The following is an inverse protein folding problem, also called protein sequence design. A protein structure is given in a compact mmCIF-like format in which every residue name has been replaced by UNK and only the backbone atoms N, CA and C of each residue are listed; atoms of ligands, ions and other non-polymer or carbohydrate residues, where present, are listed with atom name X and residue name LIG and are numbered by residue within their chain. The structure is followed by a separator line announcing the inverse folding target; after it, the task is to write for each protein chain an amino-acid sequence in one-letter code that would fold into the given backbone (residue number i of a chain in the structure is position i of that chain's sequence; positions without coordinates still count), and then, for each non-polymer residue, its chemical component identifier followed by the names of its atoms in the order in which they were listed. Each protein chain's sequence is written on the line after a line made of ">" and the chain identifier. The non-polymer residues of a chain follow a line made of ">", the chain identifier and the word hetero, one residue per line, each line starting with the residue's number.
data_IF_181210422520
#
_entry.id   IF_181210422520
#
_cell.length_a   1.000
_cell.length_b   1.000
_cell.length_c   1.000
_cell.angle_alpha   90.00
_cell.angle_beta   90.00
_cell.angle_gamma   90.00
#
_symmetry.space_group_name_H-M   'P 1'
#
loop_
_entity.id
_entity.type
_entity.pdbx_description
1 polymer ?
#
# COMPACT_ATOMS: atom_id res chain seq x y z
N UNK A 1 -25.85 26.76 -5.41
CA UNK A 1 -25.88 24.77 -5.29
C UNK A 1 -27.17 25.20 -4.24
N UNK A 2 -27.98 24.04 -4.50
CA UNK A 2 -29.29 23.71 -3.73
C UNK A 2 -28.33 22.51 -2.33
N UNK A 3 -28.66 23.02 -0.85
CA UNK A 3 -28.46 22.27 -0.46
C UNK A 3 -29.34 20.76 -0.62
N UNK A 4 -28.60 19.77 -0.86
CA UNK A 4 -29.09 18.57 -0.82
C UNK A 4 -29.46 17.70 0.66
N UNK A 5 -30.62 17.95 0.93
CA UNK A 5 -31.05 17.67 2.55
C UNK A 5 -31.41 16.25 2.06
N UNK A 6 -30.17 15.36 3.13
CA UNK A 6 -30.41 13.72 2.90
C UNK A 6 -31.24 13.66 4.33
N UNK A 7 -32.46 12.74 4.32
CA UNK A 7 -32.79 12.73 5.48
C UNK A 7 -31.58 11.45 5.88
N UNK A 8 -31.00 11.23 7.03
CA UNK A 8 -30.18 10.07 7.70
C UNK A 8 -30.81 8.99 7.64
N UNK A 9 -30.83 7.70 6.85
CA UNK A 9 -31.89 6.63 6.77
C UNK A 9 -31.12 5.47 7.91
N UNK A 10 -30.16 5.78 8.78
CA UNK A 10 -29.01 5.14 9.29
C UNK A 10 -29.37 5.27 10.56
N UNK A 11 -29.18 4.06 11.72
CA UNK A 11 -29.91 3.93 13.20
C UNK A 11 -28.54 4.25 13.52
N UNK A 12 -27.49 3.10 13.30
CA UNK A 12 -26.15 3.23 14.02
C UNK A 12 -24.74 2.81 13.14
N UNK A 13 -24.02 3.43 13.21
CA UNK A 13 -22.35 2.76 11.87
C UNK A 13 -21.66 2.36 13.13
N UNK A 14 -21.32 1.29 13.00
CA UNK A 14 -20.08 0.68 13.40
C UNK A 14 -18.54 0.58 12.47
N UNK A 15 -18.00 1.34 12.64
CA UNK A 15 -16.95 1.32 12.35
C UNK A 15 -15.83 0.35 12.37
N UNK A 16 -15.23 -0.44 11.64
CA UNK A 16 -14.47 -1.47 11.97
C UNK A 16 -13.31 -1.49 11.50
N UNK A 17 -12.03 -0.64 12.00
CA UNK A 17 -10.32 0.05 11.43
C UNK A 17 -10.24 -1.14 10.75
N UNK A 18 -9.50 -0.84 9.67
CA UNK A 18 -8.98 -1.25 8.54
C UNK A 18 -9.91 -2.23 7.83
N UNK A 19 -11.22 -2.53 7.65
CA UNK A 19 -11.94 -3.56 7.17
C UNK A 19 -12.81 -2.88 6.74
N UNK A 20 -13.55 -1.96 7.27
CA UNK A 20 -15.12 -1.49 6.55
C UNK A 20 -16.25 -1.07 7.79
N UNK A 21 -17.21 -1.06 7.00
CA UNK A 21 -18.64 0.03 7.83
C UNK A 21 -19.54 -0.94 8.00
N UNK A 22 -20.32 -1.11 8.99
CA UNK A 22 -21.48 -1.80 9.28
C UNK A 22 -22.41 -1.09 9.73
N UNK A 23 -23.77 -1.04 9.25
CA UNK A 23 -25.08 -0.26 9.45
C UNK A 23 -26.29 -0.94 8.91
N UNK A 24 -27.06 -0.55 9.69
CA UNK A 24 -28.93 -0.98 9.48
C UNK A 24 -29.25 0.43 8.93
N UNK A 25 -30.22 -0.10 7.57
CA UNK A 25 -30.62 1.15 6.82
C UNK A 25 -31.95 0.31 6.24
N UNK A 26 -33.09 1.07 6.54
CA UNK A 26 -34.75 0.43 7.06
C UNK A 26 -34.92 -1.14 7.33
N UNK A 27 -34.14 -1.99 8.32
CA UNK A 27 -33.86 -2.82 9.32
C UNK A 27 -32.83 -3.53 8.51
N UNK A 28 -32.48 -3.72 7.84
CA UNK A 28 -31.21 -4.21 6.73
C UNK A 28 -30.35 -4.25 7.45
N UNK A 29 -29.29 -5.30 7.45
CA UNK A 29 -27.66 -4.59 7.64
C UNK A 29 -27.33 -4.72 6.48
N UNK A 30 -26.27 -3.74 6.52
CA UNK A 30 -25.55 -3.03 5.23
C UNK A 30 -24.53 -3.01 5.36
N UNK A 31 -23.53 -3.34 4.88
CA UNK A 31 -21.71 -4.03 5.36
C UNK A 31 -21.23 -3.28 3.79
N UNK A 32 -20.27 -2.30 4.17
CA UNK A 32 -19.54 -1.42 3.17
C UNK A 32 -17.88 -1.90 3.46
N UNK A 33 -16.91 -2.61 2.87
CA UNK A 33 -15.72 -2.76 3.13
C UNK A 33 -14.59 -3.57 1.62
N UNK A 34 -13.59 -3.96 2.32
CA UNK A 34 -12.86 -4.68 2.05
C UNK A 34 -12.74 -6.03 1.72
N UNK A 35 -12.67 -6.98 0.79
CA UNK A 35 -13.18 -8.50 0.02
C UNK A 35 -13.01 -9.45 1.88
N UNK A 36 -11.76 -9.22 2.18
CA UNK A 36 -12.26 -9.56 3.78
C UNK A 36 -13.10 -9.53 4.31
N UNK A 37 -13.50 -8.66 4.71
CA UNK A 37 -14.52 -7.96 5.82
C UNK A 37 -15.51 -8.62 4.72
N UNK A 38 -16.07 -8.26 3.94
CA UNK A 38 -17.48 -8.39 3.24
C UNK A 38 -17.83 -9.64 3.45
N UNK A 39 -16.77 -10.72 2.89
CA UNK A 39 -16.48 -12.18 2.52
C UNK A 39 -16.67 -13.17 3.65
N UNK A 40 -15.72 -13.05 4.34
CA UNK A 40 -14.61 -13.85 5.52
C UNK A 40 -15.49 -13.14 6.89
N UNK A 41 -15.68 -12.22 7.00
CA UNK A 41 -15.88 -11.84 8.45
C UNK A 41 -17.23 -11.28 8.41
N UNK A 42 -17.85 -10.94 7.67
CA UNK A 42 -19.51 -10.83 7.31
C UNK A 42 -20.16 -12.23 6.67
N UNK A 43 -19.41 -13.37 6.35
CA UNK A 43 -19.92 -14.33 5.12
C UNK A 43 -21.07 -13.87 3.96
N UNK A 44 -20.52 -12.83 3.50
CA UNK A 44 -21.68 -12.29 2.42
C UNK A 44 -21.31 -13.48 0.99
N UNK A 45 -22.43 -13.59 0.65
CA UNK A 45 -22.52 -14.43 -0.48
C UNK A 45 -22.53 -13.50 -1.67
N UNK A 46 -22.07 -14.37 -3.23
CA UNK A 46 -22.54 -13.43 -4.82
C UNK A 46 -23.89 -14.44 -4.96
N UNK A 47 -24.87 -14.07 -5.30
CA UNK A 47 -25.56 -14.83 -5.97
C UNK A 47 -25.31 -15.35 -7.51
N UNK A 48 -25.45 -16.48 -7.56
CA UNK A 48 -24.93 -17.31 -8.84
C UNK A 48 -25.01 -16.16 -10.12
N UNK A 49 -26.02 -16.25 -10.28
CA UNK A 49 -26.43 -15.16 -11.60
C UNK A 49 -25.51 -14.17 -11.97
N UNK A 50 -24.76 -13.56 -10.64
CA UNK A 50 -23.41 -12.65 -11.36
C UNK A 50 -22.29 -12.68 -10.92
N UNK A 51 -22.13 -14.01 -10.73
CA UNK A 51 -20.94 -14.81 -10.51
C UNK A 51 -19.87 -14.27 -11.79
N UNK A 52 -20.26 -14.65 -13.01
CA UNK A 52 -19.65 -14.35 -14.34
C UNK A 52 -19.05 -12.55 -14.33
N UNK A 53 -19.98 -11.92 -13.88
CA UNK A 53 -19.97 -10.07 -13.65
C UNK A 53 -18.78 -10.09 -12.66
N UNK A 54 -18.76 -10.77 -11.67
CA UNK A 54 -17.54 -10.67 -10.56
C UNK A 54 -16.60 -11.21 -11.26
N UNK A 55 -16.14 -12.32 -11.71
CA UNK A 55 -14.89 -12.50 -11.76
C UNK A 55 -14.32 -11.96 -13.44
N UNK A 56 -15.23 -10.79 -14.01
CA UNK A 56 -14.84 -10.05 -15.37
C UNK A 56 -14.31 -8.52 -14.78
N UNK A 57 -14.12 -8.37 -13.65
CA UNK A 57 -13.97 -7.52 -12.50
C UNK A 57 -12.84 -6.76 -13.23
N UNK A 58 -12.40 -5.54 -13.33
CA UNK A 58 -10.93 -5.23 -13.30
C UNK A 58 -9.44 -6.02 -12.93
N UNK A 59 -9.15 -6.72 -12.74
CA UNK A 59 -8.51 -7.05 -11.32
C UNK A 59 -7.45 -5.49 -10.99
N UNK A 60 -6.79 -4.66 -11.28
CA UNK A 60 -5.80 -3.89 -11.21
C UNK A 60 -6.32 -2.88 -10.83
N UNK A 61 -7.76 -2.91 -10.85
CA UNK A 61 -8.64 -1.96 -9.53
C UNK A 61 -8.73 -2.43 -8.35
N UNK A 62 -8.72 -1.50 -7.64
CA UNK A 62 -9.32 -1.61 -6.18
C UNK A 62 -11.11 -2.02 -6.04
N UNK A 63 -11.06 -2.91 -5.21
CA UNK A 63 -12.61 -2.87 -5.16
C UNK A 63 -12.83 -2.55 -3.61
N UNK A 64 -14.04 -1.97 -3.60
CA UNK A 64 -14.49 -1.70 -2.29
C UNK A 64 -16.37 -2.36 -2.81
N UNK A 65 -16.19 -3.53 -1.61
CA UNK A 65 -17.64 -3.91 -1.57
C UNK A 65 -18.65 -3.98 -0.84
N UNK A 66 -20.23 -3.89 -1.45
CA UNK A 66 -21.28 -3.47 -0.98
C UNK A 66 -21.62 -4.28 -0.71
N UNK A 67 -22.48 -4.84 0.50
CA UNK A 67 -23.45 -6.31 1.05
C UNK A 67 -24.89 -6.01 1.66
N UNK A 68 -25.67 -6.29 1.72
CA UNK A 68 -27.19 -6.20 2.02
C UNK A 68 -27.54 -7.27 2.58
N UNK A 69 -28.03 -7.98 3.73
CA UNK A 69 -28.72 -8.88 3.97
C UNK A 69 -27.62 -10.22 3.59
N UNK A 70 -26.38 -9.95 3.83
CA UNK A 70 -25.06 -11.25 3.39
C UNK A 70 -25.14 -10.99 2.16
N UNK A 71 -25.63 -10.28 1.11
CA UNK A 71 -25.50 -10.88 -0.21
C UNK A 71 -25.23 -9.34 -1.33
N UNK A 72 -23.74 -9.75 -1.60
CA UNK A 72 -23.30 -8.82 -2.65
C UNK A 72 -24.29 -8.15 -3.21
N UNK A 73 -24.23 -6.32 -3.07
CA UNK A 73 -25.57 -5.57 -3.85
C UNK A 73 -24.60 -4.79 -5.07
N UNK A 74 -23.52 -4.82 -4.84
CA UNK A 74 -22.41 -3.50 -5.60
C UNK A 74 -20.80 -3.66 -5.46
N UNK A 75 -20.23 -3.66 -6.55
CA UNK A 75 -18.59 -3.51 -6.00
C UNK A 75 -18.77 -1.65 -6.99
N UNK A 76 -17.41 -1.42 -6.22
CA UNK A 76 -17.41 -0.24 -6.63
C UNK A 76 -16.10 0.04 -6.87
N UNK A 77 -15.86 -0.36 -8.08
CA UNK A 77 -14.42 -0.33 -9.02
C UNK A 77 -13.26 1.15 -8.72
N UNK A 78 -12.53 1.21 -7.82
CA UNK A 78 -11.55 2.90 -7.58
C UNK A 78 -10.55 2.70 -8.63
N UNK A 79 -10.28 3.41 -9.28
CA UNK A 79 -9.48 3.18 -10.40
C UNK A 79 -8.09 3.98 -10.04
N UNK A 80 -7.16 3.80 -9.59
CA UNK A 80 -5.92 4.06 -8.47
C UNK A 80 -4.87 4.10 -9.49
N UNK A 81 -4.63 4.72 -10.65
CA UNK A 81 -3.63 4.49 -11.80
C UNK A 81 -1.88 4.66 -11.40
N UNK A 82 -1.73 3.53 -11.42
CA UNK A 82 -0.26 2.87 -11.05
C UNK A 82 0.49 4.12 -11.89
N UNK A 83 1.72 4.40 -11.07
CA UNK A 83 2.59 5.73 -11.86
C UNK A 83 3.24 5.24 -12.77
N UNK A 84 3.60 5.46 -14.15
CA UNK A 84 3.80 5.32 -14.88
C UNK A 84 5.62 4.90 -15.13
N UNK A 85 6.09 5.71 -13.91
CA UNK A 85 7.76 5.54 -13.86
C UNK A 85 7.84 4.29 -12.62
N UNK A 86 6.79 3.69 -11.96
CA UNK A 86 6.79 2.66 -11.12
C UNK A 86 7.80 1.62 -11.70
N UNK A 87 7.85 0.78 -12.71
CA UNK A 87 8.16 -0.16 -13.51
C UNK A 87 9.87 0.06 -13.65
N UNK A 88 9.94 1.22 -14.67
CA UNK A 88 11.46 1.68 -14.27
C UNK A 88 12.15 2.12 -12.98
N UNK A 89 11.65 2.58 -12.00
CA UNK A 89 12.03 2.33 -10.53
C UNK A 89 12.54 1.25 -10.36
N UNK A 90 11.99 0.52 -10.31
CA UNK A 90 11.78 -0.88 -9.90
C UNK A 90 13.37 -1.78 -10.67
N UNK A 91 13.22 -1.36 -11.72
CA UNK A 91 14.48 -2.10 -12.31
C UNK A 91 15.33 -0.97 -12.29
N UNK A 92 15.63 -0.01 -12.25
CA UNK A 92 17.01 0.86 -11.31
C UNK A 92 17.29 0.78 -10.89
N UNK A 93 16.79 0.53 -9.22
CA UNK A 93 16.92 0.46 -8.20
C UNK A 93 17.98 -0.95 -7.98
N UNK A 94 17.26 -2.32 -8.65
CA UNK A 94 17.79 -3.18 -8.74
C UNK A 94 19.30 -3.34 -9.36
N UNK A 95 19.31 -2.11 -10.17
CA UNK A 95 20.50 -2.65 -11.31
C UNK A 95 21.60 -0.80 -10.39
N UNK A 96 20.90 -0.21 -9.61
CA UNK A 96 21.69 0.47 -8.35
C UNK A 96 22.31 -0.26 -6.92
N UNK A 97 22.24 -1.81 -7.14
CA UNK A 97 22.64 -3.19 -6.16
C UNK A 97 21.45 -3.12 -5.49
N UNK A 98 20.03 -2.92 -5.40
CA UNK A 98 19.25 -3.16 -3.93
C UNK A 98 18.83 -4.51 -4.60
N UNK A 99 19.15 -5.70 -3.66
CA UNK A 99 18.96 -7.21 -4.54
C UNK A 99 17.36 -7.49 -4.58
N UNK A 100 16.42 -7.14 -3.47
CA UNK A 100 15.25 -7.29 -3.29
C UNK A 100 14.45 -6.34 -3.14
N UNK A 101 13.36 -6.64 -4.07
CA UNK A 101 12.27 -5.64 -3.96
C UNK A 101 10.76 -5.86 -3.96
N UNK A 102 9.90 -5.66 -2.64
CA UNK A 102 8.96 -5.98 -2.29
C UNK A 102 7.95 -5.11 -2.62
N UNK A 103 6.85 -5.48 -2.66
CA UNK A 103 5.76 -4.42 -2.26
C UNK A 103 4.43 -4.99 -0.97
N UNK A 104 4.27 -4.45 -0.56
CA UNK A 104 3.55 -4.78 0.88
C UNK A 104 1.98 -3.41 0.48
N UNK A 105 0.91 -3.73 0.59
CA UNK A 105 -0.30 -3.23 0.10
C UNK A 105 -1.47 -3.93 0.90
N UNK A 106 -2.73 -3.16 1.27
CA UNK A 106 -3.51 -3.14 2.16
C UNK A 106 -4.42 -3.60 1.04
N UNK A 107 -3.97 -3.66 -0.16
CA UNK A 107 -5.45 -4.29 -1.09
C UNK A 107 -5.17 -5.71 -1.55
N UNK A 108 -6.26 -5.92 -1.93
CA UNK A 108 -6.75 -7.65 -1.86
C UNK A 108 -5.83 -8.18 -2.83
N UNK A 109 -5.75 -9.37 -3.05
CA UNK A 109 -4.40 -10.18 -3.27
C UNK A 109 -4.45 -10.35 -4.86
N UNK A 110 -5.95 -10.57 -5.82
CA UNK A 110 -6.07 -9.98 -6.77
C UNK A 110 -5.37 -8.70 -7.57
N UNK A 111 -5.83 -7.55 -6.80
CA UNK A 111 -5.14 -6.13 -6.90
C UNK A 111 -3.70 -6.00 -6.92
N UNK A 112 -2.94 -6.73 -5.90
CA UNK A 112 -2.02 -6.65 -5.41
C UNK A 112 -0.89 -7.55 -6.65
N UNK A 113 -1.40 -8.71 -6.73
CA UNK A 113 -1.24 -9.66 -7.81
C UNK A 113 -0.96 -9.19 -9.04
N UNK A 114 -1.63 -8.45 -9.82
CA UNK A 114 -1.61 -7.66 -11.11
C UNK A 114 -0.67 -6.70 -11.04
N UNK A 115 -0.73 -5.23 -9.57
CA UNK A 115 0.68 -4.58 -10.01
C UNK A 115 1.75 -4.92 -9.64
N UNK A 116 1.72 -5.82 -9.17
CA UNK A 116 3.13 -6.45 -8.64
C UNK A 116 4.09 -7.14 -9.96
N UNK A 117 2.93 -7.71 -10.74
CA UNK A 117 3.52 -8.54 -12.12
C UNK A 117 3.95 -6.96 -12.94
N UNK A 118 3.21 -6.07 -13.42
CA UNK A 118 3.32 -4.78 -13.77
C UNK A 118 4.55 -4.13 -13.34
N UNK A 119 4.43 -3.84 -12.05
CA UNK A 119 6.21 -2.72 -11.52
C UNK A 119 6.92 -4.18 -12.15
N UNK A 120 7.16 -5.80 -11.76
CA UNK A 120 8.49 -6.31 -11.61
C UNK A 120 9.34 -6.18 -10.56
N UNK A 121 8.93 -6.12 -9.24
CA UNK A 121 8.92 -6.24 -7.85
C UNK A 121 8.79 -7.69 -8.01
N UNK A 122 10.14 -8.43 -6.40
CA UNK A 122 10.21 -9.69 -6.11
C UNK A 122 9.42 -10.79 -6.10
N UNK A 123 9.04 -10.21 -4.37
CA UNK A 123 7.82 -10.45 -3.98
C UNK A 123 7.12 -9.90 -3.60
N UNK A 124 5.15 -9.94 -3.02
CA UNK A 124 4.27 -8.97 -3.07
C UNK A 124 4.15 -9.33 -1.70
N UNK A 125 2.96 -8.55 -1.14
CA UNK A 125 2.24 -8.98 0.21
C UNK A 125 1.03 -7.82 0.46
N UNK A 126 -0.47 -8.74 0.17
CA UNK A 126 -1.63 -8.21 0.01
C UNK A 126 -2.22 -8.26 0.84
N UNK A 127 -3.33 -7.21 1.49
CA UNK A 127 -3.95 -7.45 2.69
C UNK A 127 -3.23 -7.58 3.59
N UNK A 128 -2.41 -6.14 3.96
CA UNK A 128 -1.26 -6.25 5.19
C UNK A 128 -2.27 -4.75 5.63
N UNK A 129 -1.95 -5.36 7.25
CA UNK A 129 -2.03 -3.99 8.36
C UNK A 129 -0.83 -3.14 8.10
N UNK A 130 -1.04 -1.89 9.31
CA UNK A 130 0.37 -1.21 9.25
C UNK A 130 1.67 -2.10 10.48
N UNK A 131 0.87 -2.87 11.11
CA UNK A 131 1.52 -3.53 12.03
C UNK A 131 1.78 -4.46 11.38
N UNK A 132 2.13 -5.07 10.58
CA UNK A 132 2.71 -6.02 9.73
C UNK A 132 3.76 -6.16 8.64
N UNK A 133 3.41 -4.58 8.50
CA UNK A 133 4.47 -3.96 7.63
C UNK A 133 5.77 -3.77 8.59
N UNK A 134 5.57 -3.09 10.00
CA UNK A 134 6.86 -3.19 10.74
C UNK A 134 7.33 -4.49 11.12
N UNK A 135 6.40 -5.27 11.25
CA UNK A 135 6.88 -6.75 11.78
C UNK A 135 7.87 -7.66 10.87
N UNK A 136 7.46 -6.89 9.21
CA UNK A 136 8.03 -7.64 8.55
C UNK A 136 9.39 -7.16 8.19
N UNK A 137 9.37 -5.62 8.44
CA UNK A 137 11.18 -4.94 7.94
C UNK A 137 11.65 -5.26 9.38
N UNK A 138 11.35 -5.81 10.58
CA UNK A 138 12.01 -6.17 12.07
C UNK A 138 12.58 -7.94 11.52
N UNK A 139 11.99 -8.40 11.08
CA UNK A 139 12.28 -9.65 10.30
C UNK A 139 13.32 -9.56 9.79
N UNK A 140 13.08 -9.06 8.40
CA UNK A 140 13.89 -8.80 7.38
C UNK A 140 15.50 -8.52 8.23
N UNK A 141 15.54 -7.72 8.90
CA UNK A 141 16.22 -7.01 9.86
C UNK A 141 17.22 -8.20 10.67
N UNK A 142 16.58 -8.91 11.12
CA UNK A 142 17.24 -9.89 12.20
C UNK A 142 17.79 -11.22 11.11
N UNK A 143 17.45 -11.31 10.08
CA UNK A 143 17.75 -11.92 9.19
C UNK A 143 19.03 -11.53 8.62
N UNK A 144 19.74 -10.04 9.18
CA UNK A 144 20.76 -9.57 8.64
C UNK A 144 20.76 -8.72 7.09
N UNK A 145 19.65 -8.47 6.90
CA UNK A 145 19.40 -7.79 5.90
C UNK A 145 18.71 -6.11 5.76
N UNK A 146 19.63 -5.32 5.31
CA UNK A 146 19.31 -4.10 5.31
C UNK A 146 18.08 -3.40 4.62
N UNK A 147 17.60 -2.78 5.02
CA UNK A 147 15.90 -2.67 4.67
C UNK A 147 15.84 -0.96 4.13
N UNK A 148 15.56 -0.59 3.58
CA UNK A 148 14.84 0.36 3.27
C UNK A 148 13.49 0.72 2.90
N UNK A 149 12.48 1.29 4.03
CA UNK A 149 10.80 1.28 3.42
C UNK A 149 10.66 2.47 2.84
N UNK A 150 10.03 2.50 2.02
CA UNK A 150 9.63 3.58 1.23
C UNK A 150 7.78 3.48 1.45
N UNK A 151 7.32 4.39 1.99
CA UNK A 151 5.64 4.94 2.14
C UNK A 151 5.28 6.29 2.04
N UNK A 152 4.16 6.33 2.68
CA UNK A 152 3.47 7.95 2.37
C UNK A 152 3.38 8.55 3.70
N UNK A 153 4.04 8.23 4.85
CA UNK A 153 4.44 8.39 6.03
C UNK A 153 3.29 8.68 7.07
N UNK A 154 2.34 8.18 6.50
CA UNK A 154 1.41 8.13 7.92
C UNK A 154 0.98 7.16 8.03
N UNK A 155 0.30 5.85 7.29
CA UNK A 155 0.10 4.27 7.44
C UNK A 155 1.59 4.04 8.28
N UNK A 156 2.60 4.23 7.25
CA UNK A 156 3.48 3.05 7.27
C UNK A 156 4.59 3.80 8.15
N UNK A 157 4.39 4.46 9.33
CA UNK A 157 4.99 5.21 10.30
C UNK A 157 5.71 4.07 10.87
N UNK A 158 5.23 3.28 11.36
CA UNK A 158 5.76 1.97 12.45
C UNK A 158 6.85 1.28 11.13
N UNK A 159 6.44 1.45 10.54
CA UNK A 159 7.31 0.28 9.51
C UNK A 159 8.70 1.57 8.63
N UNK A 160 8.77 2.23 8.64
CA UNK A 160 9.15 3.63 7.81
C UNK A 160 10.86 3.80 9.47
N UNK A 161 9.84 3.95 10.91
CA UNK A 161 10.76 3.98 11.67
C UNK A 161 11.39 2.76 12.02
N UNK A 162 11.24 1.63 11.56
CA UNK A 162 11.51 0.40 12.07
C UNK A 162 12.97 -0.16 10.98
N UNK A 163 12.55 0.92 9.60
CA UNK A 163 13.92 0.23 9.11
C UNK A 163 15.21 0.76 9.18
N UNK A 164 16.14 0.44 8.00
CA UNK A 164 17.96 0.82 8.37
C UNK A 164 17.93 2.39 7.83
N UNK A 165 16.68 2.65 7.01
CA UNK A 165 16.32 4.08 5.89
C UNK A 165 15.07 3.56 5.79
N UNK A 166 14.15 4.98 6.19
CA UNK A 166 12.66 5.07 5.79
C UNK A 166 12.94 5.82 5.33
N UNK A 167 12.44 6.38 3.97
CA UNK A 167 11.92 7.38 2.64
C UNK A 167 10.29 7.42 2.81
N UNK A 168 9.89 8.95 2.96
CA UNK A 168 8.41 9.20 2.69
C UNK A 168 8.36 9.53 1.69
N UNK A 169 7.50 9.31 1.02
CA UNK A 169 7.17 10.21 0.00
C UNK A 169 5.71 10.88 -0.19
N UNK A 170 5.74 12.10 -0.02
CA UNK A 170 4.66 12.91 0.37
C UNK A 170 4.72 14.47 0.22
N UNK A 171 3.82 15.00 -0.29
CA UNK A 171 3.33 16.37 -1.00
C UNK A 171 3.39 17.00 0.46
N UNK A 172 4.48 17.08 1.29
CA UNK A 172 4.16 18.28 2.42
C UNK A 172 3.82 18.12 3.78
N UNK A 173 3.23 17.04 4.22
CA UNK A 173 2.64 16.46 5.62
C UNK A 173 3.80 16.71 6.05
N UNK A 174 4.04 17.63 7.35
CA UNK A 174 4.68 17.53 8.65
C UNK A 174 5.36 16.39 9.10
N UNK A 175 4.09 15.58 9.14
CA UNK A 175 4.55 13.91 10.45
C UNK A 175 4.92 13.20 9.65
N UNK A 176 5.39 13.19 7.82
CA UNK A 176 6.04 12.57 7.41
C UNK A 176 7.67 12.95 7.89
N UNK A 177 7.72 14.32 7.63
CA UNK A 177 9.12 14.91 7.92
C UNK A 177 9.64 14.50 9.13
N UNK A 178 8.75 14.06 10.43
CA UNK A 178 9.27 13.97 11.58
C UNK A 178 9.52 12.51 11.87
N UNK A 179 9.05 11.44 11.05
CA UNK A 179 8.95 10.09 11.38
C UNK A 179 10.10 9.52 9.91
N UNK A 180 10.28 10.17 9.20
CA UNK A 180 11.37 9.20 8.21
C UNK A 180 12.90 10.26 7.75
N UNK A 181 13.55 9.35 7.87
CA UNK A 181 15.02 9.61 7.76
C UNK A 181 15.07 10.53 6.50
N UNK A 182 14.32 10.75 5.28
CA UNK A 182 14.28 11.16 4.12
C UNK A 182 12.95 11.61 3.94
N UNK A 183 12.48 12.38 3.01
CA UNK A 183 11.83 12.74 2.26
C UNK A 183 11.74 13.45 0.84
N UNK A 184 11.36 12.69 0.25
CA UNK A 184 10.59 13.02 -1.18
C UNK A 184 9.16 13.45 -1.69
N UNK A 185 9.89 14.61 -2.54
CA UNK A 185 8.56 14.80 -2.87
C UNK A 185 7.62 13.69 -4.13
N UNK A 186 6.53 14.06 -3.47
CA UNK A 186 5.31 12.87 -3.87
C UNK A 186 4.97 12.87 -5.92
N UNK A 187 5.91 13.95 -6.26
CA UNK A 187 5.76 14.14 -7.74
C UNK A 187 6.72 13.03 -8.64
N UNK A 188 7.97 12.76 -8.00
CA UNK A 188 8.23 11.95 -8.95
C UNK A 188 9.55 10.22 -8.17
N UNK A 189 8.97 9.54 -8.69
CA UNK A 189 9.71 7.94 -7.63
C UNK A 189 11.16 7.97 -8.48
N UNK A 190 11.62 8.91 -9.37
CA UNK A 190 12.71 8.66 -9.89
C UNK A 190 14.01 9.44 -9.00
N UNK A 191 13.56 9.98 -7.73
CA UNK A 191 14.08 10.63 -7.11
C UNK A 191 15.00 9.67 -5.87
N UNK A 192 13.96 8.62 -5.55
CA UNK A 192 14.62 7.23 -5.05
C UNK A 192 16.31 6.91 -5.73
N UNK A 193 15.83 6.48 -6.84
CA UNK A 193 16.90 6.14 -7.92
C UNK A 193 18.04 6.69 -7.62
N UNK A 194 18.15 8.46 -8.02
CA UNK A 194 19.15 8.93 -7.35
C UNK A 194 19.23 9.34 -6.62
N UNK A 195 18.73 9.34 -5.15
CA UNK A 195 19.20 9.17 -3.98
C UNK A 195 19.87 7.98 -3.49
N UNK A 196 19.76 6.83 -3.99
CA UNK A 196 20.38 5.25 -4.59
C UNK A 196 21.65 5.94 -4.73
N UNK A 197 21.58 6.30 -5.93
CA UNK A 197 23.18 6.36 -6.96
C UNK A 197 24.10 7.35 -6.58
N UNK A 198 23.58 8.20 -5.60
CA UNK A 198 24.53 9.38 -5.21
C UNK A 198 24.57 9.02 -3.74
N UNK A 199 24.21 7.86 -2.90
CA UNK A 199 24.12 7.26 -1.95
C UNK A 199 25.62 6.35 -2.00
N UNK A 200 25.82 5.24 -3.08
CA UNK A 200 26.66 4.50 -3.55
C UNK A 200 27.84 5.41 -4.41
N UNK A 201 27.44 6.70 -4.54
CA UNK A 201 28.94 7.55 -5.07
C UNK A 201 29.70 8.03 -4.11
N UNK A 202 28.82 8.64 -2.87
CA UNK A 202 29.67 9.10 -1.75
C UNK A 202 30.33 7.63 -1.08
N UNK A 203 30.15 6.63 -0.80
CA UNK A 203 30.93 5.16 -0.16
C UNK A 203 31.74 5.00 -1.15
N UNK A 204 31.83 4.86 -2.37
CA UNK A 204 32.80 4.63 -3.79
C UNK A 204 34.18 5.98 -2.59
N UNK A 205 33.40 7.04 -2.92
CA UNK A 205 34.38 8.07 -2.50
C UNK A 205 35.14 7.86 -1.26
N UNK A 206 34.70 8.06 0.01
CA UNK A 206 34.83 7.61 1.33
C UNK A 206 36.17 6.55 1.22
N UNK A 207 35.82 5.48 0.98
CA UNK A 207 36.22 4.24 0.85
C UNK A 207 37.85 4.66 -0.08
N UNK A 208 37.40 5.04 -1.20
CA UNK A 208 38.59 5.67 -1.63
C UNK A 208 39.84 6.99 -1.21
N UNK A 209 39.13 7.39 -0.23
CA UNK A 209 40.13 8.56 0.51
C UNK A 209 40.65 7.79 1.62
N UNK A 210 40.29 6.68 2.23
CA UNK A 210 40.60 5.77 3.35
C UNK A 210 41.54 4.86 2.81
N UNK A 211 41.61 4.53 2.03
CA UNK A 211 42.76 3.97 1.20
C UNK A 211 44.38 4.43 1.13
N UNK A 212 44.00 5.86 0.74
CA UNK A 212 44.81 7.09 0.55
C UNK A 212 45.75 7.75 1.92
N UNK A 213 45.20 7.40 3.21
CA UNK A 213 45.17 8.15 4.57
C UNK A 213 46.27 6.69 5.21
N UNK A 214 46.40 5.47 4.77
CA UNK A 214 46.73 4.95 5.62
C UNK A 214 48.50 4.42 4.83
N UNK A 215 49.15 5.20 3.65
CA UNK A 215 50.71 5.53 3.51
C UNK A 215 50.99 6.65 4.20
#
# INVERSE_FOLDING_TARGET
>A
ALPISHEEMHSKVEYIVAHGISSYINDKKVVIGSSHFVFEDEECTIDPQYQDRYDTLPPEYSHLYLAIEHKLAAVICIEDPLREEAAEMVKSLKAAGITKVVMMTGDSERTAAAIAKRVGVDEYYAEVLPEDKANFVEKEKSEGRKVIMIGDGINDSPALSAADAGIAISDGAEIAREIADITIAADDLREVVTLKLLSNLMLKRIHRKDRKSVV
#
